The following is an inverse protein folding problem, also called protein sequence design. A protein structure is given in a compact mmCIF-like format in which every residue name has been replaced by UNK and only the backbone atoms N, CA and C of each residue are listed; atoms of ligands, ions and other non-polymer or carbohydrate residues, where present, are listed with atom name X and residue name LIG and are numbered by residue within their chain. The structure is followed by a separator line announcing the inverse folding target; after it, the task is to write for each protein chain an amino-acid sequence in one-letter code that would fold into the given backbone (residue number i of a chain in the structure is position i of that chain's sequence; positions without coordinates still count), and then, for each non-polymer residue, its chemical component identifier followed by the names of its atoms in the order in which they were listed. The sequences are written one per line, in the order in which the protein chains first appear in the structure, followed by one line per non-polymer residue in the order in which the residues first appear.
data_IF_992420983094
#
_entry.id   IF_992420983094
#
_cell.length_a   1.000
_cell.length_b   1.000
_cell.length_c   1.000
_cell.angle_alpha   90.00
_cell.angle_beta   90.00
_cell.angle_gamma   90.00
#
_symmetry.space_group_name_H-M   'P 1'
#
loop_
_entity.id
_entity.type
_entity.pdbx_description
1 polymer ?
#
# COMPACT_ATOMS: atom_id res chain seq x y z
N UNK A 1 -9.65 -9.97 -51.44
CA UNK A 1 -10.59 -9.34 -51.85
C UNK A 1 -9.28 -8.13 -50.17
N UNK A 2 -9.22 -7.16 -50.87
CA UNK A 2 -9.01 -5.68 -50.52
C UNK A 2 -9.56 -5.24 -49.52
N UNK A 3 -8.79 -3.56 -48.69
CA UNK A 3 -7.74 -3.14 -49.66
C UNK A 3 -7.00 -1.95 -48.39
N UNK A 4 -6.11 -1.85 -48.53
CA UNK A 4 -4.83 -0.72 -47.90
C UNK A 4 -5.85 0.55 -47.59
N UNK A 5 -5.65 1.33 -46.31
CA UNK A 5 -5.65 2.45 -46.49
C UNK A 5 -4.59 2.78 -45.41
N UNK A 6 -3.08 2.93 -45.62
CA UNK A 6 -2.74 4.33 -46.24
C UNK A 6 -3.45 5.34 -45.09
N UNK A 7 -2.61 5.93 -44.04
CA UNK A 7 -2.68 7.07 -43.71
C UNK A 7 -1.40 8.01 -43.63
N UNK A 8 -0.88 8.02 -44.65
CA UNK A 8 0.29 8.96 -44.37
C UNK A 8 -0.38 10.63 -44.79
N UNK A 9 0.22 11.06 -43.33
CA UNK A 9 0.48 11.90 -42.44
C UNK A 9 2.19 12.68 -42.50
N UNK A 10 2.46 13.27 -43.96
CA UNK A 10 3.70 14.27 -43.61
C UNK A 10 4.35 14.35 -42.36
N UNK A 11 5.68 13.99 -42.63
CA UNK A 11 7.45 15.10 -43.09
C UNK A 11 7.26 16.16 -42.25
N UNK A 12 8.35 16.37 -41.51
CA UNK A 12 9.24 17.52 -40.79
C UNK A 12 8.71 18.19 -40.23
N UNK A 13 9.52 18.12 -38.93
CA UNK A 13 9.89 19.55 -38.46
C UNK A 13 11.64 19.14 -37.60
N UNK A 14 13.05 18.93 -37.95
CA UNK A 14 13.88 18.90 -37.39
C UNK A 14 13.37 20.49 -36.66
N UNK A 15 13.74 20.73 -35.57
CA UNK A 15 14.57 21.88 -34.93
C UNK A 15 15.13 21.68 -33.65
N UNK A 16 16.70 21.10 -33.98
CA UNK A 16 17.77 21.86 -32.88
C UNK A 16 17.26 22.83 -31.82
N UNK A 17 17.61 22.58 -30.90
CA UNK A 17 17.84 23.87 -29.90
C UNK A 17 18.59 23.11 -28.81
N UNK A 18 19.86 23.19 -28.97
CA UNK A 18 20.88 23.20 -28.04
C UNK A 18 20.38 24.42 -27.51
N UNK A 19 20.24 25.27 -26.29
CA UNK A 19 20.62 26.52 -25.74
C UNK A 19 20.79 25.70 -23.92
N UNK A 20 21.81 25.93 -23.22
CA UNK A 20 22.75 25.51 -22.13
C UNK A 20 22.05 26.66 -21.58
N UNK A 21 21.53 26.21 -20.14
CA UNK A 21 21.63 27.61 -19.63
C UNK A 21 22.33 26.86 -18.16
N UNK A 22 23.65 27.44 -18.19
CA UNK A 22 24.89 27.69 -17.04
C UNK A 22 23.84 28.28 -16.15
N UNK A 23 23.94 26.97 -15.10
CA UNK A 23 23.60 28.22 -13.58
C UNK A 23 24.26 28.29 -12.28
N UNK A 24 24.80 29.35 -12.82
CA UNK A 24 25.84 29.93 -12.56
C UNK A 24 26.05 30.04 -10.97
N UNK A 25 27.48 30.06 -10.14
CA UNK A 25 27.71 29.61 -9.12
C UNK A 25 27.45 30.90 -7.78
N UNK A 26 26.58 30.12 -6.66
CA UNK A 26 25.93 31.13 -5.86
C UNK A 26 26.80 31.51 -4.85
N UNK A 27 27.52 32.56 -4.92
CA UNK A 27 28.53 33.19 -4.34
C UNK A 27 27.94 34.60 -3.36
N UNK A 28 27.11 34.38 -2.26
CA UNK A 28 26.46 35.40 -1.28
C UNK A 28 27.53 35.04 -0.43
N UNK A 29 28.66 35.72 -0.09
CA UNK A 29 29.17 36.97 1.13
C UNK A 29 28.52 37.91 1.52
N UNK A 30 27.79 38.48 2.66
CA UNK A 30 28.43 38.94 2.96
C UNK A 30 26.96 39.33 4.36
N UNK A 31 26.65 38.91 5.53
CA UNK A 31 27.21 39.54 6.76
C UNK A 31 26.36 39.88 7.91
N UNK A 32 26.18 39.38 8.94
CA UNK A 32 25.79 39.67 10.08
C UNK A 32 25.21 40.79 10.34
N UNK A 33 23.40 40.62 10.60
CA UNK A 33 22.84 41.01 11.36
C UNK A 33 22.71 39.97 13.07
N UNK A 34 22.95 40.22 13.92
CA UNK A 34 22.85 39.23 15.36
C UNK A 34 21.61 39.67 15.85
N UNK A 35 20.45 39.17 15.46
CA UNK A 35 19.27 39.54 15.78
C UNK A 35 19.07 38.53 17.23
N UNK A 36 19.30 38.90 18.44
CA UNK A 36 19.29 38.13 20.02
C UNK A 36 18.27 37.37 19.44
N UNK A 37 17.91 36.37 18.92
CA UNK A 37 16.62 35.35 19.31
C UNK A 37 17.00 34.79 20.38
N UNK A 38 15.86 34.38 21.29
CA UNK A 38 15.83 33.55 22.46
C UNK A 38 16.85 32.38 22.14
N UNK A 39 17.37 31.78 22.56
CA UNK A 39 18.47 30.45 22.07
C UNK A 39 17.10 29.96 23.25
N UNK A 40 16.47 28.94 21.51
CA UNK A 40 16.05 27.64 21.84
C UNK A 40 16.46 26.69 22.47
N UNK A 41 16.66 26.44 23.49
CA UNK A 41 17.36 25.15 24.19
C UNK A 41 16.73 24.23 23.42
N UNK A 42 17.75 23.45 22.92
CA UNK A 42 18.02 22.24 21.80
C UNK A 42 17.18 21.03 22.56
N UNK A 43 15.58 21.32 22.73
CA UNK A 43 14.48 20.08 22.96
C UNK A 43 15.25 18.76 22.13
N UNK A 44 16.12 17.59 23.24
CA UNK A 44 17.00 16.72 22.39
C UNK A 44 15.59 16.16 21.45
N UNK A 45 16.05 15.73 20.53
CA UNK A 45 15.39 14.80 19.76
C UNK A 45 15.15 13.32 20.02
N UNK A 46 13.74 13.34 20.29
CA UNK A 46 13.50 12.21 21.11
C UNK A 46 13.14 11.33 19.92
N UNK A 47 13.92 9.80 19.88
CA UNK A 47 13.64 9.29 19.01
C UNK A 47 12.69 8.43 19.62
N UNK A 48 11.21 8.84 19.33
CA UNK A 48 10.14 8.35 19.84
C UNK A 48 10.57 7.15 18.70
N UNK A 49 10.45 5.85 19.34
CA UNK A 49 10.70 4.55 18.85
C UNK A 49 9.39 4.15 18.25
N UNK A 50 9.16 4.17 16.32
CA UNK A 50 7.94 4.61 16.31
C UNK A 50 7.06 3.00 16.58
N UNK A 51 6.14 3.26 17.47
CA UNK A 51 5.15 2.16 17.40
C UNK A 51 4.45 1.71 16.08
N UNK A 52 4.56 0.34 15.94
CA UNK A 52 3.93 -0.21 14.56
C UNK A 52 2.25 0.47 14.68
N UNK A 53 2.14 1.66 13.17
CA UNK A 53 1.32 2.22 13.24
C UNK A 53 -0.08 0.75 12.93
N UNK A 54 -1.19 0.61 13.83
CA UNK A 54 -2.36 -0.22 13.71
C UNK A 54 -3.81 0.61 13.36
N UNK A 55 -4.48 -0.06 12.32
CA UNK A 55 -5.54 0.88 12.18
C UNK A 55 -6.87 -0.44 12.00
N UNK A 56 -7.92 0.42 11.93
CA UNK A 56 -9.30 -0.28 12.11
C UNK A 56 -9.36 -0.80 11.10
N UNK A 57 -9.66 -1.62 10.39
CA UNK A 57 -10.45 -2.77 9.04
C UNK A 57 -11.16 -1.04 8.45
N UNK A 58 -12.00 -0.57 8.62
CA UNK A 58 -12.51 -0.03 7.96
C UNK A 58 -11.84 1.55 7.06
N UNK A 59 -10.72 1.37 8.25
CA UNK A 59 -9.72 2.76 7.71
C UNK A 59 -8.63 2.62 6.58
N UNK A 60 -8.44 1.20 6.37
CA UNK A 60 -8.01 0.43 5.31
C UNK A 60 -7.71 0.64 4.17
N UNK A 61 -9.09 1.18 3.73
CA UNK A 61 -9.01 2.28 2.02
C UNK A 61 -8.76 3.43 1.64
N UNK A 62 -8.43 4.56 3.44
CA UNK A 62 -7.20 5.32 3.03
C UNK A 62 -6.11 5.33 3.26
N UNK A 63 -5.45 3.97 3.15
CA UNK A 63 -4.07 3.81 3.73
C UNK A 63 -3.66 2.80 2.39
N UNK A 64 -3.92 2.82 1.50
CA UNK A 64 -3.30 1.89 0.04
C UNK A 64 -2.10 2.69 0.14
N UNK A 65 -1.16 1.40 -0.28
CA UNK A 65 0.02 1.63 -0.51
C UNK A 65 1.13 1.65 0.70
N UNK A 66 0.40 1.54 1.93
CA UNK A 66 0.82 1.94 3.39
C UNK A 66 0.98 0.20 3.60
N UNK A 67 2.48 0.16 4.39
CA UNK A 67 2.74 -1.27 5.04
C UNK A 67 2.34 -0.95 6.85
N UNK A 68 1.15 -1.36 7.01
CA UNK A 68 0.72 -1.35 8.47
C UNK A 68 0.08 -2.05 9.11
N UNK A 69 -0.21 -2.11 10.15
CA UNK A 69 -1.24 -3.41 11.07
C UNK A 69 -3.09 -2.94 10.51
N UNK A 70 -3.44 -3.85 9.95
CA UNK A 70 -5.08 -3.91 10.24
C UNK A 70 -5.68 -4.56 10.90
N UNK A 71 -6.65 -4.06 11.99
CA UNK A 71 -7.48 -5.04 12.67
C UNK A 71 -8.60 -5.14 12.86
N UNK A 72 -9.32 -5.94 13.44
CA UNK A 72 -10.83 -6.36 13.26
C UNK A 72 -11.15 -7.51 13.11
N UNK A 73 -12.65 -8.02 13.33
CA UNK A 73 -13.06 -9.20 13.61
C UNK A 73 -13.31 -9.65 12.27
N UNK A 74 -12.83 -11.36 12.10
CA UNK A 74 -13.15 -12.09 10.69
C UNK A 74 -14.57 -12.49 11.07
N UNK A 75 -15.64 -12.01 9.81
CA UNK A 75 -16.92 -12.15 9.78
C UNK A 75 -17.57 -13.28 9.08
N UNK A 76 -16.20 -13.35 7.82
CA UNK A 76 -16.73 -14.40 6.34
C UNK A 76 -15.56 -15.13 6.42
N UNK A 77 -15.36 -16.09 5.49
CA UNK A 77 -14.70 -16.95 5.46
C UNK A 77 -14.52 -17.77 4.53
N UNK A 78 -14.27 -17.89 3.28
CA UNK A 78 -14.31 -19.43 1.87
C UNK A 78 -12.97 -19.33 1.89
N UNK A 79 -12.65 -20.58 1.31
CA UNK A 79 -11.50 -21.09 0.35
C UNK A 79 -12.27 -21.32 -0.76
N UNK A 80 -11.77 -20.58 -1.98
CA UNK A 80 -12.14 -20.63 -2.97
C UNK A 80 -11.26 -21.80 -4.09
N UNK A 81 -11.52 -22.97 -3.55
CA UNK A 81 -10.74 -24.31 -3.96
C UNK A 81 -11.01 -24.32 -5.74
N UNK A 82 -11.59 -23.99 -6.13
CA UNK A 82 -12.13 -23.93 -7.86
C UNK A 82 -11.37 -22.79 -8.59
N UNK A 83 -11.15 -21.99 -8.35
CA UNK A 83 -10.72 -20.82 -8.66
C UNK A 83 -8.71 -21.03 -8.43
N UNK A 84 -8.71 -20.29 -9.88
CA UNK A 84 -6.92 -20.16 -10.16
C UNK A 84 -6.45 -19.97 -8.62
N UNK A 85 -4.80 -20.49 -8.65
CA UNK A 85 -4.59 -20.35 -7.12
C UNK A 85 -5.14 -20.56 -6.18
N UNK A 86 -6.22 -21.20 -5.74
CA UNK A 86 -7.15 -21.30 -4.88
C UNK A 86 -7.35 -20.82 -3.70
N UNK A 87 -7.42 -19.23 -3.53
CA UNK A 87 -7.35 -18.17 -2.45
C UNK A 87 -8.47 -18.36 -1.63
N UNK A 88 -7.68 -18.17 -0.21
CA UNK A 88 -8.74 -17.98 0.71
C UNK A 88 -9.03 -17.05 1.08
N UNK A 89 -9.92 -16.53 1.52
CA UNK A 89 -10.25 -15.19 1.61
C UNK A 89 -10.71 -15.12 3.40
N UNK A 90 -10.48 -14.13 4.03
CA UNK A 90 -11.02 -13.71 5.22
C UNK A 90 -11.32 -12.44 5.68
N UNK A 91 -12.86 -12.44 5.25
CA UNK A 91 -13.46 -11.07 5.62
C UNK A 91 -13.48 -10.33 6.67
N UNK A 92 -12.77 -8.99 6.91
CA UNK A 92 -12.66 -8.33 8.28
C UNK A 92 -14.03 -7.36 8.53
N UNK A 93 -14.71 -7.39 9.33
CA UNK A 93 -15.95 -6.44 9.24
C UNK A 93 -17.26 -6.33 8.88
N UNK A 94 -17.15 -6.23 7.75
CA UNK A 94 -18.18 -7.02 6.45
C UNK A 94 -17.96 -8.09 5.95
N UNK A 95 -18.95 -8.77 5.77
CA UNK A 95 -18.76 -10.19 5.04
C UNK A 95 -19.19 -9.58 3.45
N UNK A 96 -18.62 -10.68 2.32
CA UNK A 96 -18.83 -10.73 1.14
C UNK A 96 -20.22 -10.87 0.44
N UNK A 97 -20.80 -10.28 0.04
CA UNK A 97 -20.59 -9.38 -1.01
C UNK A 97 -20.08 -8.01 -0.85
N UNK A 98 -19.92 -7.29 0.60
CA UNK A 98 -20.16 -5.96 0.89
C UNK A 98 -19.06 -5.12 0.32
N UNK A 99 -18.92 -4.32 -0.27
CA UNK A 99 -17.47 -4.14 -1.25
C UNK A 99 -16.95 -3.01 -0.05
N UNK A 100 -17.54 -2.48 0.89
CA UNK A 100 -17.02 -1.63 2.22
C UNK A 100 -16.24 -2.67 3.21
N UNK A 101 -15.94 -3.69 2.88
CA UNK A 101 -15.44 -5.08 3.31
C UNK A 101 -13.77 -4.84 3.55
N UNK A 102 -12.91 -5.43 4.52
CA UNK A 102 -11.15 -5.24 4.29
C UNK A 102 -11.33 -6.43 4.06
N UNK A 103 -10.54 -7.24 3.52
CA UNK A 103 -10.10 -9.11 2.69
C UNK A 103 -8.92 -8.81 3.28
N UNK A 104 -8.59 -10.28 3.92
CA UNK A 104 -7.20 -10.87 4.10
C UNK A 104 -7.25 -11.84 2.56
N UNK A 105 -6.51 -11.98 1.77
CA UNK A 105 -6.01 -12.83 1.10
C UNK A 105 -4.75 -14.11 1.52
N UNK A 106 -4.84 -15.03 1.28
CA UNK A 106 -3.88 -16.41 1.73
C UNK A 106 -4.43 -16.91 0.42
N UNK A 107 -3.17 -16.90 -0.32
CA UNK A 107 -2.91 -17.88 -1.79
C UNK A 107 -3.00 -19.36 -1.16
N UNK A 108 -3.46 -20.28 -2.34
CA UNK A 108 -3.28 -21.68 -1.79
C UNK A 108 -1.75 -22.27 -1.87
N UNK A 109 -0.69 -21.37 -2.19
CA UNK A 109 0.74 -21.82 -2.20
C UNK A 109 1.03 -21.69 -0.83
N UNK A 110 0.35 -20.69 0.09
CA UNK A 110 0.93 -20.12 1.05
C UNK A 110 0.36 -21.01 2.42
N UNK A 111 -1.59 -21.54 2.06
CA UNK A 111 -1.93 -22.53 2.78
C UNK A 111 -1.09 -23.05 3.67
N UNK A 112 0.09 -24.23 3.19
CA UNK A 112 0.31 -24.80 4.51
C UNK A 112 1.72 -24.51 5.11
N UNK A 113 1.76 -23.38 5.00
CA UNK A 113 2.40 -22.34 5.85
C UNK A 113 1.65 -22.49 7.38
N UNK A 114 0.44 -22.24 7.09
CA UNK A 114 -0.22 -22.70 8.34
C UNK A 114 -0.54 -24.35 8.98
N UNK A 115 -0.73 -23.72 10.49
CA UNK A 115 -0.62 -25.48 10.94
C UNK A 115 -1.99 -25.67 11.32
N UNK A 116 -3.35 -24.82 11.08
CA UNK A 116 -4.74 -25.59 10.27
C UNK A 116 -5.01 -24.65 9.31
N UNK A 117 -6.36 -25.31 8.81
CA UNK A 117 -7.10 -24.47 7.71
C UNK A 117 -7.58 -23.00 8.31
N UNK A 118 -6.68 -22.11 7.79
CA UNK A 118 -6.61 -20.54 7.55
C UNK A 118 -8.56 -20.19 8.05
N UNK A 119 -9.15 -20.67 6.97
CA UNK A 119 -10.88 -20.20 6.96
C UNK A 119 -11.85 -20.39 7.86
N UNK A 120 -11.38 -22.06 8.58
CA UNK A 120 -11.88 -22.47 9.58
C UNK A 120 -11.07 -22.04 11.03
N UNK A 121 -9.93 -21.78 11.58
CA UNK A 121 -9.01 -21.00 12.03
C UNK A 121 -9.78 -19.96 12.54
N UNK A 122 -9.59 -18.50 11.63
CA UNK A 122 -9.92 -17.51 11.77
C UNK A 122 -11.05 -16.69 12.02
N UNK A 123 -12.28 -17.75 11.76
CA UNK A 123 -13.47 -17.45 11.93
C UNK A 123 -14.09 -16.98 12.72
N UNK A 124 -15.05 -15.30 12.88
CA UNK A 124 -15.16 -15.19 13.94
C UNK A 124 -13.79 -14.91 15.12
N UNK A 125 -12.86 -14.33 14.91
CA UNK A 125 -11.65 -13.78 15.80
C UNK A 125 -11.34 -12.57 15.15
N UNK A 126 -11.05 -11.76 16.04
CA UNK A 126 -10.32 -10.48 16.29
C UNK A 126 -9.35 -10.85 15.46
N UNK A 127 -8.44 -10.45 14.25
CA UNK A 127 -7.20 -10.55 14.13
C UNK A 127 -6.48 -9.04 13.94
N UNK A 128 -4.81 -9.44 14.30
CA UNK A 128 -4.26 -7.93 13.49
C UNK A 128 -3.25 -8.45 12.33
N UNK A 129 -3.32 -7.99 11.15
CA UNK A 129 -2.43 -8.14 10.18
C UNK A 129 -1.67 -7.47 9.44
N UNK A 130 -0.70 -7.58 9.34
CA UNK A 130 0.43 -6.87 8.78
C UNK A 130 0.81 -7.17 7.48
N UNK A 131 0.48 -5.63 6.78
CA UNK A 131 0.95 -6.40 4.77
C UNK A 131 1.14 -4.80 4.40
N UNK A 132 1.46 -4.84 3.02
CA UNK A 132 0.74 -3.75 2.23
C UNK A 132 -0.53 -4.01 2.20
N UNK A 133 -1.05 -2.75 2.15
CA UNK A 133 -2.77 -2.59 1.70
C UNK A 133 -2.64 -1.86 0.26
N UNK A 134 -3.18 -3.32 -0.57
CA UNK A 134 -3.15 -2.79 -1.56
C UNK A 134 -5.10 -2.55 -2.13
N UNK A 135 -5.34 -2.29 -3.35
CA UNK A 135 -7.03 -2.96 -3.87
C UNK A 135 -7.19 -3.87 -4.83
N UNK A 136 -8.34 -4.50 -4.50
CA UNK A 136 -8.87 -5.17 -5.88
C UNK A 136 -10.07 -4.76 -6.12
N UNK A 137 -10.64 -4.57 -7.35
CA UNK A 137 -12.03 -4.49 -7.49
C UNK A 137 -12.52 -3.50 -6.34
N UNK A 138 -11.89 -2.76 -6.22
CA UNK A 138 -12.25 -1.16 -5.47
C UNK A 138 -12.87 -2.08 -3.59
N UNK A 139 -11.86 -2.84 -3.35
CA UNK A 139 -11.70 -3.42 -1.61
C UNK A 139 -10.45 -3.29 -1.75
N UNK A 140 -10.19 -2.77 -0.43
CA UNK A 140 -9.03 -2.53 0.30
C UNK A 140 -8.62 -4.52 0.49
N UNK A 141 -7.15 -4.98 0.56
CA UNK A 141 -6.84 -5.99 1.12
C UNK A 141 -5.18 -6.05 1.45
N UNK A 142 -5.23 -6.81 2.10
CA UNK A 142 -3.49 -7.51 2.29
C UNK A 142 -3.38 -9.13 1.95
N UNK A 143 -2.59 -9.39 1.11
CA UNK A 143 -1.95 -10.75 0.71
C UNK A 143 -1.38 -11.19 1.95
N UNK A 144 -1.35 -12.09 2.74
CA UNK A 144 -0.70 -12.78 3.59
C UNK A 144 0.08 -14.10 2.80
N UNK A 145 1.41 -14.49 3.41
CA UNK A 145 1.62 -16.20 3.20
C UNK A 145 2.51 -16.56 4.23
N UNK A 146 3.02 -15.52 5.39
CA UNK A 146 3.76 -16.39 6.57
C UNK A 146 2.37 -16.13 7.84
N UNK A 147 2.33 -16.65 8.45
CA UNK A 147 1.40 -17.17 9.93
C UNK A 147 1.90 -15.91 10.53
N UNK A 148 3.12 -15.57 11.11
CA UNK A 148 3.90 -14.24 12.31
C UNK A 148 2.80 -13.19 11.30
N UNK A 149 2.50 -12.35 10.11
CA UNK A 149 1.52 -11.41 9.80
C UNK A 149 -0.01 -11.61 9.86
N UNK A 150 0.00 -12.40 11.12
CA UNK A 150 -1.40 -12.92 11.36
C UNK A 150 -1.18 -12.95 13.36
N UNK A 151 -1.87 -12.35 13.88
CA UNK A 151 -1.96 -12.15 15.15
C UNK A 151 -3.26 -12.53 15.73
#
# INVERSE_FOLDING_TARGET
MNKKIISLFLIFVLVSVTLGCISKPYNSTRASTAVITPVQEKVPEVIEKETPKAILWNEAKYNIGDRVTVYGTVVGTRYASSSNGKPIFLNIGRDYPDPNRFTVVIWGRCRPNFSSSPEVYYRGKTIYVTGLITEYDGVAQIEVCDPYQIQ
#
